data_IF_861209206791
#
_entry.id   IF_861209206791
#
_cell.length_a   1.000
_cell.length_b   1.000
_cell.length_c   1.000
_cell.angle_alpha   90.00
_cell.angle_beta   90.00
_cell.angle_gamma   90.00
#
_symmetry.space_group_name_H-M   'P 1'
#
loop_
_entity.id
_entity.type
_entity.pdbx_description
1 polymer ?
#
# COMPACT_ATOMS: atom_id res chain seq x y z
N UNK A 1 -21.18 17.32 24.23
CA UNK A 1 -20.69 16.04 24.45
C UNK A 1 -19.31 15.98 24.85
N UNK A 2 -18.63 14.84 25.45
CA UNK A 2 -17.80 14.61 25.37
C UNK A 2 -16.59 13.99 24.70
N UNK A 3 -15.80 14.68 24.52
CA UNK A 3 -14.48 13.91 23.80
C UNK A 3 -14.84 12.35 23.38
N UNK A 4 -14.44 11.51 24.57
CA UNK A 4 -15.03 10.08 25.00
C UNK A 4 -16.36 9.84 24.16
N UNK A 5 -17.08 10.93 24.26
CA UNK A 5 -18.48 10.09 24.15
C UNK A 5 -18.42 10.26 22.07
N UNK A 6 -17.82 11.16 21.63
CA UNK A 6 -18.05 11.43 20.07
C UNK A 6 -17.14 9.93 19.91
N UNK A 7 -15.84 10.04 20.00
CA UNK A 7 -14.93 8.94 19.73
C UNK A 7 -15.52 7.65 19.70
N UNK A 8 -16.44 7.46 21.14
CA UNK A 8 -17.48 6.15 20.85
C UNK A 8 -18.41 5.93 19.71
N UNK A 9 -18.89 7.18 19.13
CA UNK A 9 -19.61 6.91 18.22
C UNK A 9 -18.95 6.37 16.49
N UNK A 10 -17.93 6.82 16.48
CA UNK A 10 -17.14 6.74 15.43
C UNK A 10 -15.97 5.59 15.20
N UNK A 11 -15.68 4.82 16.86
CA UNK A 11 -14.47 4.08 16.99
C UNK A 11 -15.14 2.36 16.04
N UNK A 12 -16.33 2.36 15.80
CA UNK A 12 -16.84 1.24 14.61
C UNK A 12 -16.43 1.30 13.28
N UNK A 13 -16.03 2.63 12.94
CA UNK A 13 -15.55 2.65 11.87
C UNK A 13 -14.04 2.98 11.40
N UNK A 14 -13.21 2.30 10.38
CA UNK A 14 -11.99 2.50 10.13
C UNK A 14 -11.50 3.66 9.36
N UNK A 15 -12.47 4.38 9.22
CA UNK A 15 -12.49 5.35 8.30
C UNK A 15 -13.09 6.56 8.33
N UNK A 16 -13.21 7.60 8.33
CA UNK A 16 -14.21 9.11 8.53
C UNK A 16 -13.84 10.03 8.26
N UNK A 17 -15.30 11.14 7.17
CA UNK A 17 -14.74 12.08 6.30
C UNK A 17 -15.48 12.81 8.33
N UNK A 18 -15.41 14.23 7.87
CA UNK A 18 -15.55 15.15 8.94
C UNK A 18 -17.41 15.64 9.10
N UNK A 19 -17.78 15.17 7.82
CA UNK A 19 -19.47 15.09 7.76
C UNK A 19 -19.57 14.13 7.88
N UNK A 20 -18.82 12.54 7.80
CA UNK A 20 -19.80 11.42 8.64
C UNK A 20 -19.68 11.27 9.64
N UNK A 21 -18.65 11.52 10.24
CA UNK A 21 -18.41 11.54 12.09
C UNK A 21 -19.44 12.85 12.35
N UNK A 22 -19.36 13.77 11.92
CA UNK A 22 -20.62 14.71 12.45
C UNK A 22 -21.72 14.26 11.97
N UNK A 23 -22.02 13.35 11.24
CA UNK A 23 -23.64 12.86 11.09
C UNK A 23 -23.93 11.48 12.09
N UNK A 24 -23.06 10.86 12.26
CA UNK A 24 -22.78 9.61 12.99
C UNK A 24 -22.99 10.31 14.55
N UNK A 25 -21.93 11.15 15.14
CA UNK A 25 -22.68 12.10 16.10
C UNK A 25 -23.40 13.03 16.65
N UNK A 26 -24.37 13.22 15.10
CA UNK A 26 -25.29 14.26 15.56
C UNK A 26 -24.95 16.02 15.70
N UNK A 27 -23.94 16.33 15.32
CA UNK A 27 -23.11 17.33 15.64
C UNK A 27 -22.98 18.49 13.91
N UNK A 28 -23.08 19.49 14.27
CA UNK A 28 -22.29 20.48 13.09
C UNK A 28 -20.84 19.81 12.88
N UNK A 29 -20.85 20.21 11.33
CA UNK A 29 -19.51 19.72 10.82
C UNK A 29 -18.11 20.70 11.50
N UNK A 30 -18.40 22.05 11.96
CA UNK A 30 -17.42 23.01 12.74
C UNK A 30 -17.30 21.87 13.88
N UNK A 31 -18.03 21.68 14.80
CA UNK A 31 -18.00 20.79 16.09
C UNK A 31 -17.35 19.59 16.22
N UNK A 32 -17.46 18.73 15.03
CA UNK A 32 -17.20 17.34 14.99
C UNK A 32 -15.74 17.85 14.55
N UNK A 33 -15.51 18.92 13.67
CA UNK A 33 -13.89 19.02 12.99
C UNK A 33 -12.98 19.34 14.02
N UNK A 34 -13.73 20.00 15.40
CA UNK A 34 -12.80 20.53 16.66
C UNK A 34 -12.50 19.10 17.44
N UNK A 35 -13.52 18.23 17.69
CA UNK A 35 -13.59 16.74 18.03
C UNK A 35 -12.50 16.40 17.68
N UNK A 36 -12.72 15.70 16.16
CA UNK A 36 -11.36 14.96 15.50
C UNK A 36 -10.36 15.67 15.94
N UNK A 37 -9.76 17.19 15.96
CA UNK A 37 -8.49 17.93 15.88
C UNK A 37 -8.45 17.12 16.93
N UNK A 38 -8.95 16.98 18.51
CA UNK A 38 -8.46 16.75 19.95
C UNK A 38 -8.21 15.24 19.89
N UNK A 39 -8.93 14.63 19.37
CA UNK A 39 -8.93 13.41 19.57
C UNK A 39 -7.38 13.16 18.68
N UNK A 40 -7.31 13.76 17.29
CA UNK A 40 -5.63 13.61 16.82
C UNK A 40 -5.11 14.01 17.26
N UNK A 41 -4.64 14.76 18.89
CA UNK A 41 -3.87 15.63 19.78
C UNK A 41 -3.44 13.92 20.72
N UNK A 42 -4.88 12.84 20.75
CA UNK A 42 -4.74 12.10 21.82
C UNK A 42 -4.32 11.00 21.03
N UNK A 43 -4.34 11.01 19.55
CA UNK A 43 -3.61 10.10 18.85
C UNK A 43 -4.59 8.51 18.92
N UNK A 44 -5.56 9.18 19.11
CA UNK A 44 -7.07 8.33 18.67
C UNK A 44 -7.41 8.14 17.06
N UNK A 45 -7.04 9.53 16.53
CA UNK A 45 -7.35 9.37 15.43
C UNK A 45 -6.41 9.85 14.41
N UNK A 46 -5.97 9.63 13.28
CA UNK A 46 -4.63 10.10 12.34
C UNK A 46 -5.49 10.96 11.46
N UNK A 47 -5.19 12.30 11.01
CA UNK A 47 -5.43 12.98 9.69
C UNK A 47 -5.06 12.70 8.06
N UNK A 48 -5.60 12.06 7.41
CA UNK A 48 -5.00 11.83 5.80
C UNK A 48 -4.73 12.85 4.99
N UNK A 49 -5.93 13.45 4.79
CA UNK A 49 -6.32 14.71 4.27
C UNK A 49 -7.40 15.67 4.32
N UNK A 50 -7.22 17.23 3.96
CA UNK A 50 -8.28 17.79 4.95
C UNK A 50 -9.74 16.88 4.82
N UNK A 51 -9.99 17.12 5.79
CA UNK A 51 -11.55 16.20 6.18
C UNK A 51 -11.23 14.66 6.18
N UNK A 52 -10.65 13.81 5.70
CA UNK A 52 -10.70 12.55 6.20
C UNK A 52 -9.50 11.75 7.21
N UNK A 53 -9.91 11.49 7.71
CA UNK A 53 -9.19 10.73 9.01
C UNK A 53 -9.15 8.90 9.28
N UNK A 54 -8.40 8.22 10.05
CA UNK A 54 -8.41 6.88 9.81
C UNK A 54 -8.50 7.18 11.68
N UNK A 55 -9.30 6.28 12.45
CA UNK A 55 -9.86 5.65 13.47
C UNK A 55 -9.02 4.61 14.26
N UNK A 56 -8.87 4.99 15.51
CA UNK A 56 -7.78 3.86 16.50
C UNK A 56 -6.74 3.06 15.79
N UNK A 57 -6.33 1.93 15.57
CA UNK A 57 -5.32 1.39 15.40
C UNK A 57 -5.04 1.31 13.69
N UNK A 58 -6.26 1.44 13.06
CA UNK A 58 -5.82 1.50 11.43
C UNK A 58 -4.63 2.48 10.62
N UNK A 59 -4.21 3.48 11.32
CA UNK A 59 -2.83 4.51 11.24
C UNK A 59 -1.95 3.85 11.13
N UNK A 60 -1.59 2.62 12.15
CA UNK A 60 -0.57 1.72 11.81
C UNK A 60 -0.37 0.52 11.28
N UNK A 61 -1.73 0.60 10.63
CA UNK A 61 -1.95 -0.54 9.38
C UNK A 61 -1.54 -0.60 8.34
N UNK A 62 -0.49 -1.05 7.80
CA UNK A 62 0.30 -0.43 6.36
C UNK A 62 -0.90 -0.35 5.14
N UNK A 63 -1.64 -1.31 4.99
CA UNK A 63 -3.11 -1.77 4.00
C UNK A 63 -3.89 -0.65 4.33
N UNK A 64 -4.07 -0.51 5.24
CA UNK A 64 -5.05 0.59 5.78
C UNK A 64 -4.79 2.06 4.93
N UNK A 65 -3.40 2.79 5.45
CA UNK A 65 -3.04 3.34 4.95
C UNK A 65 -2.68 3.33 3.99
N UNK A 66 -2.36 2.65 3.06
CA UNK A 66 -2.59 2.62 1.52
C UNK A 66 -3.77 3.07 1.25
N UNK A 67 -4.88 2.30 1.14
CA UNK A 67 -6.07 2.35 1.14
C UNK A 67 -6.56 3.75 1.61
N UNK A 68 -6.43 4.20 2.44
CA UNK A 68 -6.87 5.66 3.13
C UNK A 68 -6.45 6.71 1.99
N UNK A 69 -5.25 6.04 1.62
CA UNK A 69 -4.42 7.54 0.93
C UNK A 69 -4.72 7.34 -0.22
N UNK A 70 -5.13 6.35 -1.22
CA UNK A 70 -5.76 6.00 -2.61
C UNK A 70 -7.47 6.12 -2.81
N UNK A 71 -7.82 6.82 -1.15
CA UNK A 71 -9.28 7.28 -1.33
C UNK A 71 -9.82 8.49 -2.53
N UNK A 72 -10.64 7.93 -3.33
CA UNK A 72 -11.81 6.91 -3.34
C UNK A 72 -11.84 5.85 -4.47
N UNK A 73 -10.59 5.63 -4.45
CA UNK A 73 -10.09 4.20 -5.39
C UNK A 73 -9.63 3.10 -4.89
N UNK A 74 -9.75 2.33 -5.14
CA UNK A 74 -9.42 1.24 -4.37
C UNK A 74 -7.91 0.62 -4.66
N UNK A 75 -7.35 0.42 -3.44
CA UNK A 75 -5.71 0.36 -3.85
C UNK A 75 -5.36 -1.34 -2.54
N UNK A 76 -4.08 -1.56 -3.21
CA UNK A 76 -3.50 -2.58 -2.54
C UNK A 76 -1.64 -2.71 -1.76
N UNK A 77 -2.01 -2.78 -1.22
CA UNK A 77 -0.37 -2.52 -0.16
C UNK A 77 0.64 -3.69 -0.84
N UNK A 78 1.65 -3.15 -1.68
CA UNK A 78 2.64 -3.79 -2.68
C UNK A 78 4.25 -3.71 -2.72
N UNK A 79 4.82 -4.14 -3.48
CA UNK A 79 6.45 -3.66 -3.17
C UNK A 79 7.14 -4.37 -1.77
N UNK A 80 7.90 -3.64 -1.70
CA UNK A 80 8.87 -3.67 -0.26
C UNK A 80 7.76 -4.14 0.88
N UNK A 81 7.27 -3.72 1.05
CA UNK A 81 6.18 -3.56 2.38
C UNK A 81 5.16 -5.27 2.26
N UNK A 82 4.86 -5.50 1.06
CA UNK A 82 4.23 -6.87 1.44
C UNK A 82 5.33 -8.10 1.05
N UNK A 83 6.31 -7.90 0.31
CA UNK A 83 7.28 -8.47 0.42
C UNK A 83 7.86 -8.75 1.90
N UNK A 84 7.81 -8.00 2.50
CA UNK A 84 8.46 -7.81 4.22
C UNK A 84 6.84 -9.18 4.68
N UNK A 85 6.09 -8.59 4.62
CA UNK A 85 5.09 -9.30 5.28
C UNK A 85 4.86 -10.43 4.69
N UNK A 86 5.26 -11.24 3.56
CA UNK A 86 5.55 -12.17 3.13
C UNK A 86 6.67 -13.12 3.50
N UNK A 87 7.90 -12.41 4.33
CA UNK A 87 8.92 -13.02 4.86
C UNK A 87 10.08 -12.83 3.76
N UNK A 88 9.52 -12.07 2.50
CA UNK A 88 10.52 -12.46 1.30
C UNK A 88 11.65 -11.54 1.44
N UNK A 89 12.05 -10.51 2.26
CA UNK A 89 13.24 -9.56 2.52
C UNK A 89 13.43 -9.51 3.91
N UNK A 90 14.55 -8.94 4.23
CA UNK A 90 14.99 -9.30 6.34
C UNK A 90 14.80 -7.14 6.22
N UNK A 91 15.01 -6.78 4.86
CA UNK A 91 14.66 -5.18 5.16
C UNK A 91 13.30 -4.24 6.01
N UNK A 92 13.36 -3.18 6.59
CA UNK A 92 12.10 -2.91 6.96
C UNK A 92 11.68 -1.61 5.79
N UNK A 93 10.61 -1.59 5.06
CA UNK A 93 10.74 -0.50 4.54
C UNK A 93 9.88 0.75 5.15
N UNK A 94 10.63 1.93 4.80
CA UNK A 94 10.34 3.36 5.21
C UNK A 94 9.32 3.89 4.57
N UNK A 95 8.67 3.15 3.61
CA UNK A 95 7.72 3.59 2.29
C UNK A 95 6.87 2.04 2.31
N UNK A 96 5.77 2.86 2.73
CA UNK A 96 4.56 1.72 2.21
C UNK A 96 4.04 2.23 0.97
N UNK A 97 4.54 1.03 -0.17
CA UNK A 97 3.87 1.04 -1.71
C UNK A 97 2.26 0.36 -1.86
N UNK A 98 1.97 1.28 -2.54
CA UNK A 98 0.50 1.13 -2.74
C UNK A 98 0.17 1.26 -4.47
N UNK A 99 -0.84 0.58 -4.46
CA UNK A 99 -0.60 0.04 -6.06
C UNK A 99 -2.51 0.49 -6.16
N UNK A 100 -2.89 1.53 -7.17
CA UNK A 100 -4.45 1.53 -7.29
C UNK A 100 -4.62 2.21 -8.65
N UNK A 101 -5.93 2.34 -8.88
CA UNK A 101 -6.53 2.86 -10.64
C UNK A 101 -6.38 3.97 -10.94
N UNK A 102 -6.50 4.82 -9.35
CA UNK A 102 -6.14 6.33 -9.18
C UNK A 102 -4.95 6.91 -9.74
N UNK A 103 -5.00 8.26 -9.49
CA UNK A 103 -3.91 8.84 -9.73
C UNK A 103 -2.64 8.19 -9.17
N UNK A 104 -1.52 8.25 -9.45
CA UNK A 104 -0.40 8.25 -8.36
C UNK A 104 0.24 9.28 -7.50
N UNK A 105 0.31 9.26 -6.20
CA UNK A 105 0.76 10.03 -5.08
C UNK A 105 1.60 9.98 -4.17
N UNK A 106 2.14 10.66 -3.58
CA UNK A 106 3.42 10.37 -2.87
C UNK A 106 2.59 11.21 -1.26
N UNK A 107 2.42 10.74 0.01
CA UNK A 107 2.09 11.44 1.41
C UNK A 107 2.87 10.83 2.34
N UNK A 108 2.82 11.88 3.48
CA UNK A 108 3.63 11.42 4.49
C UNK A 108 2.48 10.98 5.49
N UNK A 109 1.99 10.42 6.24
CA UNK A 109 0.92 10.23 6.87
C UNK A 109 1.45 9.38 8.24
N UNK A 110 0.86 9.98 9.53
CA UNK A 110 1.73 8.95 10.60
C UNK A 110 3.02 8.99 10.70
N UNK A 111 3.76 9.75 10.44
CA UNK A 111 5.27 9.65 10.09
C UNK A 111 5.75 8.93 9.22
N UNK A 112 4.44 8.08 8.74
CA UNK A 112 5.51 7.38 7.42
C UNK A 112 5.25 7.71 6.44
N UNK A 113 5.91 7.64 5.26
CA UNK A 113 5.59 8.06 3.71
C UNK A 113 4.84 6.66 2.88
N UNK A 114 3.79 7.20 2.53
CA UNK A 114 2.70 6.00 1.60
C UNK A 114 3.51 7.02 -0.24
N UNK A 115 3.30 5.81 -0.99
CA UNK A 115 3.41 5.88 -2.40
C UNK A 115 2.72 5.46 -2.89
N UNK A 116 1.57 5.73 -3.68
CA UNK A 116 0.73 5.31 -4.81
C UNK A 116 1.21 5.33 -6.36
N UNK A 117 1.40 3.82 -6.80
CA UNK A 117 1.45 3.94 -8.66
C UNK A 117 0.25 3.93 -8.56
N UNK A 118 -0.04 4.07 -9.92
CA UNK A 118 -0.93 3.75 -10.88
C UNK A 118 -0.77 2.56 -11.77
N UNK A 119 -1.82 1.23 -11.88
CA UNK A 119 -1.44 0.21 -12.83
C UNK A 119 -2.62 0.32 -13.82
N UNK A 120 -2.96 -0.13 -15.06
CA UNK A 120 -3.86 -0.70 -15.69
C UNK A 120 -4.88 -1.66 -15.11
N UNK A 121 -6.38 -1.52 -15.42
CA UNK A 121 -7.31 -2.69 -14.85
C UNK A 121 -6.89 -3.86 -14.81
N UNK A 122 -6.16 -4.51 -16.26
CA UNK A 122 -5.61 -5.71 -16.31
C UNK A 122 -4.45 -5.93 -15.25
N UNK A 123 -3.46 -5.30 -14.91
CA UNK A 123 -2.55 -5.52 -13.40
C UNK A 123 -3.78 -5.22 -12.43
N UNK A 124 -4.62 -4.59 -12.31
CA UNK A 124 -4.67 -4.65 -10.92
C UNK A 124 -5.57 -6.12 -10.26
N UNK A 125 -4.92 -6.78 -9.96
CA UNK A 125 -5.25 -8.31 -9.69
C UNK A 125 -3.67 -8.64 -8.75
N UNK A 126 -4.23 -10.09 -8.19
CA UNK A 126 -2.44 -10.67 -7.35
C UNK A 126 -2.56 -10.11 -6.06
N UNK A 127 -4.01 -9.97 -5.79
CA UNK A 127 -4.21 -9.70 -3.86
C UNK A 127 -5.27 -9.65 -3.21
N UNK A 128 -4.68 -10.19 -1.73
CA UNK A 128 -6.31 -10.82 -1.08
C UNK A 128 -5.95 -9.49 0.22
N UNK A 129 -7.08 -9.93 0.80
CA UNK A 129 -7.94 -8.89 2.06
C UNK A 129 -6.67 -9.81 3.42
N UNK A 130 -5.98 -8.94 3.94
CA UNK A 130 -5.33 -9.72 5.19
C UNK A 130 -5.70 -8.63 6.41
N UNK A 131 -6.15 -8.69 7.41
CA UNK A 131 -7.07 -8.35 8.58
C UNK A 131 -6.16 -7.57 9.21
N UNK A 132 -4.87 -8.11 9.24
CA UNK A 132 -3.77 -7.58 10.46
C UNK A 132 -3.41 -6.73 10.03
N UNK A 133 -3.24 -6.39 8.74
CA UNK A 133 -2.80 -4.94 7.69
C UNK A 133 -3.88 -4.14 7.04
N UNK A 134 -5.43 -4.81 7.46
CA UNK A 134 -6.07 -4.01 7.53
C UNK A 134 -6.50 -3.37 6.17
N UNK A 135 -6.09 -4.31 4.92
CA UNK A 135 -6.57 -4.11 3.96
C UNK A 135 -6.37 -5.11 2.98
N UNK A 136 -6.18 -4.82 1.52
CA UNK A 136 -5.68 -6.07 0.41
C UNK A 136 -4.26 -5.36 0.48
N UNK A 137 -3.24 -6.68 0.17
CA UNK A 137 -2.27 -6.98 0.34
C UNK A 137 -2.32 -7.90 -0.97
N UNK A 138 -1.19 -7.45 -2.13
CA UNK A 138 -0.48 -7.97 -3.09
C UNK A 138 0.31 -9.39 -2.41
N UNK A 139 0.04 -10.68 -3.17
CA UNK A 139 1.03 -11.82 -2.95
C UNK A 139 2.61 -11.40 -3.34
N UNK A 140 3.48 -12.27 -2.96
CA UNK A 140 4.50 -12.45 -3.25
C UNK A 140 5.23 -12.09 -4.39
N UNK A 141 4.72 -12.98 -5.00
CA UNK A 141 4.76 -12.87 -7.04
C UNK A 141 4.66 -11.85 -7.29
N UNK A 142 3.39 -11.15 -6.93
CA UNK A 142 2.72 -10.14 -7.59
C UNK A 142 3.53 -8.45 -6.82
N UNK A 143 4.20 -8.49 -5.63
CA UNK A 143 4.65 -7.81 -4.77
C UNK A 143 6.23 -7.54 -5.62
N UNK A 144 6.93 -8.70 -6.34
CA UNK A 144 7.93 -8.69 -7.12
C UNK A 144 7.64 -8.08 -8.50
N UNK A 145 6.69 -9.00 -9.20
CA UNK A 145 6.62 -7.91 -10.63
C UNK A 145 5.77 -6.69 -10.25
N UNK A 146 5.16 -5.87 -9.59
CA UNK A 146 4.94 -4.39 -9.36
C UNK A 146 6.15 -4.33 -9.32
N UNK A 147 7.42 -4.31 -8.41
CA UNK A 147 8.59 -3.74 -8.63
C UNK A 147 9.03 -3.80 -9.51
N UNK A 148 9.19 -4.61 -10.13
CA UNK A 148 10.14 -4.95 -11.55
C UNK A 148 9.39 -3.85 -12.70
N UNK A 149 7.92 -3.91 -12.72
CA UNK A 149 6.80 -2.99 -13.48
C UNK A 149 7.30 -1.68 -13.52
N UNK A 150 7.47 -1.33 -12.12
CA UNK A 150 7.70 0.10 -11.69
C UNK A 150 9.13 0.24 -12.49
N UNK A 151 9.86 -0.27 -11.90
CA UNK A 151 11.69 0.03 -12.26
C UNK A 151 11.36 0.19 -13.64
N UNK A 152 10.75 -0.38 -14.85
CA UNK A 152 10.81 -0.51 -16.11
C UNK A 152 9.67 0.69 -16.47
N UNK A 153 8.99 1.04 -15.93
CA UNK A 153 8.17 2.32 -16.55
C UNK A 153 8.08 3.55 -15.87
N UNK A 154 8.94 3.67 -15.01
CA UNK A 154 9.40 5.10 -14.57
C UNK A 154 10.81 5.84 -14.59
N UNK A 155 10.16 7.23 -15.21
CA UNK A 155 11.44 7.75 -15.49
C UNK A 155 12.29 8.09 -14.47
N UNK A 156 11.79 7.34 -12.67
CA UNK A 156 12.35 8.04 -11.35
C UNK A 156 12.94 7.04 -10.85
N UNK A 157 14.14 7.61 -10.20
CA UNK A 157 15.38 6.37 -9.51
C UNK A 157 14.84 5.10 -8.60
N UNK A 158 13.25 4.66 -8.61
CA UNK A 158 12.99 3.46 -8.56
C UNK A 158 13.94 2.13 -9.41
N UNK A 159 14.31 2.78 -10.32
CA UNK A 159 15.46 2.21 -11.26
C UNK A 159 16.73 1.43 -10.37
N UNK A 160 16.76 1.30 -8.95
CA UNK A 160 17.48 0.74 -8.04
C UNK A 160 17.42 -0.30 -8.29
N UNK A 161 18.45 -1.74 -8.06
CA UNK A 161 18.56 -2.62 -7.97
C UNK A 161 17.38 -3.41 -6.95
N UNK A 162 16.89 -4.35 -7.20
CA UNK A 162 15.52 -4.79 -6.48
C UNK A 162 15.64 -5.68 -5.37
N UNK A 163 14.92 -5.52 -4.30
CA UNK A 163 15.65 -5.61 -3.08
C UNK A 163 16.14 -7.21 -3.35
N UNK A 164 17.34 -7.68 -2.26
CA UNK A 164 17.26 -8.80 -1.81
C UNK A 164 16.46 -9.66 -1.58
N UNK A 165 15.97 -10.94 -2.10
CA UNK A 165 14.83 -11.23 -1.95
C UNK A 165 14.67 -12.98 -1.91
N UNK A 166 13.97 -13.64 -1.30
CA UNK A 166 13.85 -15.19 -1.00
C UNK A 166 12.44 -15.25 -2.37
N UNK A 167 13.52 -15.81 -3.40
CA UNK A 167 12.47 -16.38 -3.79
C UNK A 167 12.20 -17.90 -4.14
N UNK A 168 12.73 -18.65 -3.38
CA UNK A 168 12.19 -20.07 -3.15
C UNK A 168 10.69 -20.38 -2.80
N UNK A 169 10.01 -21.16 -3.40
CA UNK A 169 8.62 -21.45 -3.45
C UNK A 169 7.84 -20.13 -4.04
N UNK A 170 8.57 -19.22 -4.89
CA UNK A 170 7.57 -18.09 -5.42
C UNK A 170 7.07 -19.09 -7.41
N UNK A 171 5.30 -18.86 -7.21
CA UNK A 171 4.94 -19.19 -8.46
C UNK A 171 5.10 -18.54 -9.73
N UNK A 172 6.42 -18.86 -10.21
CA UNK A 172 6.79 -18.28 -11.60
C UNK A 172 5.74 -18.23 -12.53
N UNK A 173 4.74 -19.28 -12.92
CA UNK A 173 3.77 -19.19 -13.27
C UNK A 173 2.67 -17.95 -13.60
N UNK A 174 2.71 -17.58 -12.17
CA UNK A 174 1.93 -15.96 -12.17
C UNK A 174 2.49 -15.10 -12.78
N UNK A 175 3.82 -14.56 -12.41
CA UNK A 175 4.49 -13.91 -12.76
C UNK A 175 4.75 -13.63 -14.10
N UNK A 176 4.39 -14.82 -15.19
CA UNK A 176 4.34 -15.22 -16.43
C UNK A 176 2.74 -14.50 -17.06
N UNK A 177 1.87 -14.87 -16.20
CA UNK A 177 0.61 -14.16 -16.43
C UNK A 177 0.10 -13.42 -16.67
N UNK A 178 1.06 -12.47 -15.66
CA UNK A 178 0.95 -10.85 -15.69
C UNK A 178 1.95 -10.02 -16.95
N UNK A 179 2.98 -10.59 -17.06
CA UNK A 179 3.90 -10.54 -18.27
C UNK A 179 3.09 -10.35 -19.50
N UNK A 180 2.31 -11.04 -19.38
CA UNK A 180 1.40 -11.24 -20.83
C UNK A 180 0.75 -10.17 -21.13
N UNK A 181 -0.02 -10.03 -19.84
CA UNK A 181 -1.33 -8.53 -20.02
C UNK A 181 -0.25 -7.42 -20.35
N UNK A 182 1.01 -7.10 -19.82
CA UNK A 182 1.60 -5.75 -20.41
C UNK A 182 1.38 -5.83 -22.32
N UNK A 183 0.65 -4.72 -22.89
CA UNK A 183 0.26 -4.50 -23.81
C UNK A 183 1.26 -3.65 -24.76
N UNK A 184 2.66 -2.97 -23.78
CA UNK A 184 3.64 -2.14 -24.41
C UNK A 184 4.68 -3.50 -24.73
N UNK A 185 5.20 -4.08 -25.63
CA UNK A 185 6.35 -5.12 -25.83
C UNK A 185 7.82 -4.30 -25.16
N UNK A 186 8.14 -3.37 -25.84
CA UNK A 186 9.17 -2.77 -24.60
C UNK A 186 9.09 -2.59 -23.28
N UNK A 187 8.22 -2.54 -22.45
CA UNK A 187 7.91 -2.26 -21.29
C UNK A 187 7.67 -3.65 -21.07
N UNK A 188 7.22 -5.01 -21.21
CA UNK A 188 7.76 -6.21 -20.96
C UNK A 188 9.16 -6.78 -21.10
N UNK A 189 9.49 -6.47 -22.23
CA UNK A 189 11.24 -7.19 -22.43
C UNK A 189 11.64 -6.55 -21.07
N UNK A 190 11.59 -5.45 -20.59
CA UNK A 190 12.13 -4.37 -19.73
C UNK A 190 11.87 -5.04 -18.26
N UNK A 191 10.71 -5.45 -17.92
CA UNK A 191 10.34 -6.63 -16.70
C UNK A 191 10.92 -7.76 -16.60
N UNK A 192 11.04 -8.50 -18.03
CA UNK A 192 11.24 -10.08 -17.84
C UNK A 192 13.19 -9.73 -17.61
N UNK A 193 13.46 -8.61 -18.53
CA UNK A 193 14.98 -8.91 -18.35
C UNK A 193 15.43 -8.43 -16.76
N UNK A 194 14.16 -7.56 -16.09
CA UNK A 194 14.78 -7.43 -14.49
C UNK A 194 14.60 -8.47 -13.62
N UNK A 195 13.43 -9.50 -13.86
CA UNK A 195 13.25 -10.02 -12.73
C UNK A 195 14.04 -11.70 -13.44
N UNK A 196 14.60 -11.73 -15.06
CA UNK A 196 15.65 -12.65 -15.09
C UNK A 196 17.48 -12.34 -14.16
N UNK A 197 17.79 -11.15 -13.98
CA UNK A 197 18.95 -10.55 -13.45
C UNK A 197 18.56 -10.78 -11.67
N UNK A 198 17.39 -10.77 -11.66
CA UNK A 198 17.01 -10.79 -9.71
C UNK A 198 17.25 -12.65 -9.48
N UNK A 199 16.81 -13.25 -10.75
CA UNK A 199 17.10 -14.90 -10.63
C UNK A 199 18.31 -15.49 -10.89
N UNK A 200 19.09 -14.77 -11.17
CA UNK A 200 20.47 -14.92 -11.81
C UNK A 200 21.40 -14.83 -10.70
N UNK A 201 21.09 -13.54 -10.20
CA UNK A 201 21.95 -13.05 -8.96
C UNK A 201 21.68 -14.15 -7.80
N UNK A 202 20.61 -14.24 -7.67
CA UNK A 202 20.10 -15.22 -6.21
C UNK A 202 20.24 -16.85 -6.44
N UNK A 203 20.58 -17.66 -7.75
CA UNK A 203 21.08 -18.47 -8.02
C UNK A 203 22.55 -18.61 -8.00
N UNK A 204 23.12 -17.39 -8.30
CA UNK A 204 25.02 -17.15 -7.91
C UNK A 204 25.44 -17.44 -6.36
N UNK A 205 24.38 -17.10 -5.38
CA UNK A 205 24.22 -16.56 -4.11
C UNK A 205 23.74 -17.77 -3.43
N UNK A 206 23.24 -18.82 -3.78
CA UNK A 206 23.51 -20.46 -3.42
C UNK A 206 24.08 -21.12 -3.78
N UNK A 207 24.82 -20.71 -4.77
CA UNK A 207 26.12 -21.42 -5.00
C UNK A 207 27.31 -21.43 -4.47
N UNK A 208 27.60 -20.17 -3.27
CA UNK A 208 28.68 -19.62 -3.19
C UNK A 208 28.42 -20.25 -1.34
N UNK A 209 27.35 -21.03 -1.32
CA UNK A 209 27.13 -21.45 0.04
C UNK A 209 27.05 -23.06 0.17
#
# INVERSE_FOLDING_TARGET
>A
MTTLSFYQKISSQRQVTTRSAAQLAGLSVATASMALRRLALEGLVTRIKPGEWLVGSAAREPAALVAAVASPYEAYLSGWSALRHHGRIQQFPETHFGVTLGRPAAMKVAGVQVRLHHVTPALFTGYDFVPDLGGYVASAEKSLFDLAYFAAVSRSRLSGRLPETELKGLRWSDIQGWLRRIRAARVRTRVEQKLRLLREEHAGQVADQ
#
